data_IF_650244668070
#
_entry.id   IF_650244668070
#
_cell.length_a   1.000
_cell.length_b   1.000
_cell.length_c   1.000
_cell.angle_alpha   90.00
_cell.angle_beta   90.00
_cell.angle_gamma   90.00
#
_symmetry.space_group_name_H-M   'P 1'
#
loop_
_entity.id
_entity.type
_entity.pdbx_description
1 polymer ?
#
# COMPACT_ATOMS: atom_id res chain seq x y z
N UNK A 1 0.20 -92.76 -21.55
CA UNK A 1 1.10 -93.18 -20.52
C UNK A 1 1.81 -92.24 -20.22
N UNK A 2 1.88 -90.92 -19.45
CA UNK A 2 2.35 -90.15 -19.45
C UNK A 2 3.67 -90.69 -17.68
N UNK A 3 5.20 -90.55 -18.34
CA UNK A 3 6.18 -91.11 -17.48
C UNK A 3 6.29 -90.06 -16.41
N UNK A 4 5.82 -90.45 -15.21
CA UNK A 4 6.19 -88.95 -13.88
C UNK A 4 7.45 -89.49 -13.93
N UNK A 5 8.30 -88.47 -14.23
CA UNK A 5 9.79 -88.16 -13.44
C UNK A 5 9.48 -87.90 -12.26
N UNK A 6 10.16 -89.04 -10.94
CA UNK A 6 9.93 -88.50 -9.69
C UNK A 6 11.33 -88.22 -9.61
N UNK A 7 10.92 -87.00 -8.94
CA UNK A 7 12.61 -86.41 -8.66
C UNK A 7 13.46 -86.97 -7.64
N UNK A 8 14.26 -87.06 -7.94
CA UNK A 8 15.76 -87.19 -7.66
C UNK A 8 15.75 -86.97 -5.90
N UNK A 9 16.26 -87.78 -5.47
CA UNK A 9 16.71 -87.66 -3.70
C UNK A 9 17.44 -86.69 -3.50
N UNK A 10 18.36 -86.05 -4.23
CA UNK A 10 19.75 -85.28 -4.76
C UNK A 10 18.77 -83.91 -4.50
N UNK A 11 17.89 -84.05 -5.90
CA UNK A 11 16.88 -82.76 -6.06
C UNK A 11 16.22 -81.77 -4.78
N UNK A 12 15.80 -82.67 -4.14
CA UNK A 12 14.75 -82.67 -3.04
C UNK A 12 16.03 -82.19 -1.66
N UNK A 13 16.79 -83.20 -1.38
CA UNK A 13 17.90 -81.80 -0.72
C UNK A 13 17.98 -80.89 -0.75
N UNK A 14 18.73 -80.39 -2.05
CA UNK A 14 19.16 -79.30 -2.71
C UNK A 14 17.97 -78.43 -2.07
N UNK A 15 16.41 -78.55 -2.84
CA UNK A 15 15.16 -77.66 -2.45
C UNK A 15 15.16 -77.20 -1.12
N UNK A 16 15.52 -78.61 -0.27
CA UNK A 16 15.05 -78.37 1.15
C UNK A 16 16.37 -77.56 1.99
N UNK A 17 17.87 -77.45 1.04
CA UNK A 17 18.66 -76.32 1.95
C UNK A 17 18.21 -75.16 1.26
N UNK A 18 17.66 -74.76 -0.24
CA UNK A 18 18.05 -73.62 -0.63
C UNK A 18 16.46 -73.13 0.71
N UNK A 19 15.54 -73.95 0.59
CA UNK A 19 14.36 -73.50 1.40
C UNK A 19 14.69 -73.15 3.00
N UNK A 20 15.66 -73.52 3.58
CA UNK A 20 16.34 -73.04 4.61
C UNK A 20 16.69 -71.99 4.65
N UNK A 21 17.72 -71.98 3.50
CA UNK A 21 18.69 -70.45 3.55
C UNK A 21 17.45 -69.06 2.96
N UNK A 22 16.33 -69.53 2.24
CA UNK A 22 15.28 -68.53 1.79
C UNK A 22 14.45 -68.34 3.11
N UNK A 23 14.42 -69.41 4.03
CA UNK A 23 13.87 -68.96 5.69
C UNK A 23 14.69 -68.11 6.34
N UNK A 24 15.93 -68.34 6.54
CA UNK A 24 16.59 -67.33 6.98
C UNK A 24 16.41 -65.82 6.80
N UNK A 25 16.62 -66.00 5.34
CA UNK A 25 16.49 -64.40 5.05
C UNK A 25 15.80 -63.51 4.99
N UNK A 26 13.72 -64.74 4.66
CA UNK A 26 12.95 -63.84 5.23
C UNK A 26 12.48 -63.41 6.80
N UNK A 27 13.32 -64.12 7.47
CA UNK A 27 13.21 -63.83 9.26
C UNK A 27 14.36 -62.35 9.15
N UNK A 28 15.89 -62.46 8.28
CA UNK A 28 16.79 -61.57 8.54
C UNK A 28 15.86 -60.42 8.01
N UNK A 29 14.96 -60.38 7.01
CA UNK A 29 14.21 -59.40 6.36
C UNK A 29 13.66 -58.77 6.93
N UNK A 30 12.84 -59.66 8.10
CA UNK A 30 11.01 -59.28 8.73
C UNK A 30 11.54 -58.83 9.93
N UNK A 31 13.36 -59.31 10.74
CA UNK A 31 13.66 -58.17 11.85
C UNK A 31 14.08 -56.86 11.62
N UNK A 32 14.83 -56.58 10.36
CA UNK A 32 14.76 -55.52 9.71
C UNK A 32 13.75 -54.66 9.66
N UNK A 33 12.46 -55.05 9.05
CA UNK A 33 11.38 -54.05 8.89
C UNK A 33 10.76 -53.89 10.04
N UNK A 34 10.50 -54.80 10.88
CA UNK A 34 10.04 -54.61 12.33
C UNK A 34 11.26 -53.74 13.28
N UNK A 35 12.17 -53.21 13.09
CA UNK A 35 13.22 -52.52 13.54
C UNK A 35 13.31 -51.09 12.56
N UNK A 36 12.96 -50.81 10.93
CA UNK A 36 13.03 -49.90 10.75
C UNK A 36 11.39 -49.42 11.03
N UNK A 37 10.75 -50.19 11.54
CA UNK A 37 9.00 -49.55 11.98
C UNK A 37 9.19 -49.14 12.89
N UNK A 38 9.83 -49.33 14.08
CA UNK A 38 9.99 -49.14 15.96
C UNK A 38 10.74 -47.71 15.63
N UNK A 39 11.79 -47.81 14.77
CA UNK A 39 12.57 -46.53 15.08
C UNK A 39 11.77 -45.23 14.27
N UNK A 40 10.71 -45.84 12.72
CA UNK A 40 10.48 -44.44 12.73
C UNK A 40 9.15 -43.65 12.84
N UNK A 41 8.14 -45.12 13.94
CA UNK A 41 7.20 -44.80 14.64
C UNK A 41 7.60 -43.91 16.06
N UNK A 42 8.86 -44.37 16.71
CA UNK A 42 9.65 -43.58 18.07
C UNK A 42 9.94 -41.98 17.45
N UNK A 43 10.62 -41.53 16.06
CA UNK A 43 10.59 -40.54 15.53
C UNK A 43 9.69 -40.28 15.70
N UNK A 44 8.70 -40.52 14.75
CA UNK A 44 7.48 -39.61 14.29
C UNK A 44 7.00 -39.13 15.55
N UNK A 45 6.42 -39.74 16.82
CA UNK A 45 5.87 -39.72 18.08
C UNK A 45 6.92 -38.83 18.82
N UNK A 46 8.28 -38.81 18.63
CA UNK A 46 9.29 -37.86 19.52
C UNK A 46 8.98 -36.10 18.69
N UNK A 47 8.37 -35.68 17.21
CA UNK A 47 8.27 -35.11 16.69
C UNK A 47 7.18 -34.50 17.02
N UNK A 48 5.93 -35.55 17.20
CA UNK A 48 4.82 -34.99 17.41
C UNK A 48 4.59 -34.67 19.25
N UNK A 49 5.89 -35.35 19.74
CA UNK A 49 5.54 -34.63 21.26
C UNK A 49 6.57 -33.40 21.08
N UNK A 50 7.19 -33.23 20.59
CA UNK A 50 7.87 -32.16 20.56
C UNK A 50 6.80 -30.86 20.22
N UNK A 51 6.44 -30.78 18.86
CA UNK A 51 5.07 -30.00 17.93
C UNK A 51 3.45 -30.03 18.75
N UNK A 52 3.29 -30.40 19.88
CA UNK A 52 2.61 -30.70 20.76
C UNK A 52 2.96 -29.57 21.70
N UNK A 53 3.99 -29.90 22.59
CA UNK A 53 5.05 -28.88 23.49
C UNK A 53 4.99 -27.50 22.99
N UNK A 54 5.32 -27.15 21.66
CA UNK A 54 5.50 -25.66 21.04
C UNK A 54 4.46 -25.30 20.93
N UNK A 55 3.15 -26.30 20.06
CA UNK A 55 1.57 -25.58 19.82
C UNK A 55 1.22 -24.95 21.34
N UNK A 56 0.90 -25.90 22.15
CA UNK A 56 0.75 -25.33 23.46
C UNK A 56 1.65 -24.15 24.19
N UNK A 57 2.77 -23.89 24.00
CA UNK A 57 3.78 -22.85 24.29
C UNK A 57 3.25 -21.60 23.45
N UNK A 58 2.34 -22.17 22.31
CA UNK A 58 1.98 -20.62 21.72
C UNK A 58 1.05 -19.82 22.91
N UNK A 59 0.35 -20.66 23.16
CA UNK A 59 -0.38 -20.30 23.72
C UNK A 59 0.12 -19.27 24.92
N UNK A 60 -0.50 -17.77 24.84
CA UNK A 60 0.72 -17.16 25.66
C UNK A 60 -0.07 -17.12 27.62
N UNK A 61 -0.99 -17.80 27.62
CA UNK A 61 -1.33 -17.87 28.92
C UNK A 61 -0.63 -19.31 29.48
N UNK A 62 -0.21 -20.39 28.62
CA UNK A 62 0.34 -21.47 28.93
C UNK A 62 1.36 -21.54 29.08
N UNK A 63 1.93 -20.54 28.37
CA UNK A 63 3.45 -20.19 28.85
C UNK A 63 4.14 -19.66 29.32
N UNK A 64 2.81 -18.66 30.65
CA UNK A 64 3.13 -17.96 31.16
C UNK A 64 2.81 -18.50 32.90
N UNK A 65 2.06 -19.77 32.74
CA UNK A 65 1.60 -20.88 33.36
C UNK A 65 2.67 -21.50 33.64
N UNK A 66 3.26 -21.55 32.79
CA UNK A 66 4.36 -22.82 32.26
C UNK A 66 5.48 -22.12 33.07
N UNK A 67 5.87 -21.09 33.09
CA UNK A 67 7.34 -20.80 33.15
C UNK A 67 6.87 -19.51 34.78
N UNK A 68 6.15 -19.18 35.12
CA UNK A 68 5.81 -17.85 35.96
C UNK A 68 6.31 -18.85 37.53
N UNK A 69 7.21 -17.67 37.80
CA UNK A 69 7.56 -17.98 39.80
C UNK A 69 6.52 -18.38 40.81
N UNK A 70 6.42 -19.53 41.00
CA UNK A 70 5.53 -20.23 42.18
C UNK A 70 5.78 -19.49 43.13
N UNK A 71 4.48 -19.11 43.63
CA UNK A 71 4.19 -17.97 44.76
C UNK A 71 5.09 -18.16 46.25
N UNK A 72 6.02 -17.94 46.78
CA UNK A 72 6.67 -18.16 48.02
C UNK A 72 8.07 -19.00 47.94
N UNK A 73 8.36 -19.09 45.98
CA UNK A 73 9.54 -19.71 45.74
C UNK A 73 10.93 -18.46 45.77
N UNK A 74 12.10 -19.16 45.94
CA UNK A 74 12.98 -18.14 45.98
C UNK A 74 13.82 -17.83 44.50
N UNK A 75 13.61 -19.42 44.19
CA UNK A 75 14.30 -19.47 42.39
C UNK A 75 13.29 -19.33 41.73
N UNK A 76 13.56 -18.32 40.29
CA UNK A 76 13.22 -18.62 39.02
C UNK A 76 13.32 -19.47 38.52
N UNK A 77 12.45 -20.41 37.96
CA UNK A 77 12.23 -21.41 37.25
C UNK A 77 12.73 -21.51 36.03
N UNK A 78 13.24 -19.85 35.41
CA UNK A 78 13.28 -19.19 34.25
C UNK A 78 14.94 -18.86 34.59
N UNK A 79 15.71 -19.13 35.58
CA UNK A 79 16.93 -18.89 35.47
C UNK A 79 17.85 -19.83 34.26
N UNK A 80 18.63 -19.57 33.27
CA UNK A 80 19.41 -20.28 32.52
C UNK A 80 20.33 -21.51 33.24
N UNK A 81 20.25 -22.10 32.54
CA UNK A 81 20.59 -23.45 33.00
C UNK A 81 19.97 -24.54 34.35
N UNK A 82 18.40 -23.79 34.99
CA UNK A 82 17.96 -24.57 35.73
C UNK A 82 16.54 -25.40 35.33
N UNK A 83 16.91 -26.64 35.67
CA UNK A 83 16.12 -27.43 35.61
C UNK A 83 14.38 -27.07 35.15
N UNK A 84 13.20 -27.40 35.23
CA UNK A 84 12.22 -27.18 35.47
C UNK A 84 11.14 -28.50 34.85
N UNK A 85 10.39 -28.52 35.45
CA UNK A 85 9.16 -29.41 34.98
C UNK A 85 7.66 -29.20 36.20
N UNK A 86 7.23 -29.01 35.57
CA UNK A 86 6.30 -28.99 34.49
C UNK A 86 5.84 -28.63 33.60
N UNK A 87 5.45 -28.55 31.98
CA UNK A 87 5.01 -27.58 31.17
C UNK A 87 3.02 -27.71 31.50
N UNK A 88 2.81 -26.53 31.36
CA UNK A 88 1.35 -26.28 31.94
C UNK A 88 0.34 -25.67 30.73
N UNK A 89 -0.63 -26.58 30.94
CA UNK A 89 -1.72 -26.01 29.95
C UNK A 89 -2.68 -24.22 30.15
N UNK A 90 -3.06 -23.52 29.63
CA UNK A 90 -3.68 -22.70 29.83
C UNK A 90 -4.51 -22.66 31.13
N UNK A 91 -5.13 -23.71 31.33
CA UNK A 91 -6.27 -24.08 32.36
C UNK A 91 -5.51 -24.25 33.72
N UNK A 92 -3.87 -24.37 33.54
CA UNK A 92 -2.76 -24.76 34.57
C UNK A 92 -2.99 -25.46 35.39
N UNK A 93 -3.26 -26.70 34.44
CA UNK A 93 -2.68 -27.99 34.73
C UNK A 93 -1.80 -28.65 34.28
N UNK A 94 -0.62 -29.81 34.68
CA UNK A 94 0.30 -30.35 34.08
C UNK A 94 -0.22 -30.74 33.13
N UNK A 95 0.36 -30.38 31.67
CA UNK A 95 0.63 -30.69 30.71
C UNK A 95 1.54 -32.48 30.84
N UNK A 96 3.32 -31.37 30.62
CA UNK A 96 4.08 -32.63 30.26
C UNK A 96 5.06 -32.07 31.18
N UNK A 97 5.76 -33.50 31.73
CA UNK A 97 6.25 -33.45 33.07
C UNK A 97 7.42 -34.29 33.46
N UNK A 98 9.02 -33.74 33.56
CA UNK A 98 9.63 -34.45 33.67
C UNK A 98 10.07 -36.31 34.20
N UNK A 99 9.96 -37.14 33.86
CA UNK A 99 10.32 -38.31 34.21
C UNK A 99 9.16 -39.31 33.80
N UNK A 100 7.93 -38.69 33.10
CA UNK A 100 6.79 -39.72 32.43
C UNK A 100 7.00 -39.87 31.05
N UNK A 101 6.22 -40.87 30.87
CA UNK A 101 6.05 -41.68 29.32
C UNK A 101 5.24 -40.88 28.97
N UNK A 102 5.54 -41.02 27.33
CA UNK A 102 4.52 -40.08 26.19
C UNK A 102 4.63 -41.34 24.51
N UNK A 103 3.75 -41.45 24.01
CA UNK A 103 3.92 -42.20 22.63
C UNK A 103 2.87 -43.67 23.05
N UNK A 104 2.54 -43.80 22.03
CA UNK A 104 2.05 -45.46 22.21
C UNK A 104 3.07 -46.26 22.69
N UNK A 105 2.39 -46.97 23.83
CA UNK A 105 3.49 -48.09 24.40
C UNK A 105 3.93 -46.97 25.48
N UNK A 106 4.18 -46.69 25.66
CA UNK A 106 5.04 -45.30 26.74
C UNK A 106 6.60 -45.52 26.60
N UNK A 107 7.24 -45.56 25.39
CA UNK A 107 8.84 -45.80 25.08
C UNK A 107 8.60 -44.28 25.14
N UNK A 108 8.68 -43.29 25.08
CA UNK A 108 9.95 -41.96 25.14
C UNK A 108 9.02 -41.24 26.43
N UNK A 109 10.20 -40.87 26.90
CA UNK A 109 10.36 -40.57 28.14
C UNK A 109 11.25 -38.92 27.89
N UNK A 110 10.70 -37.77 28.74
CA UNK A 110 11.40 -36.32 28.71
C UNK A 110 12.02 -36.75 30.42
N UNK A 111 13.44 -36.85 29.85
CA UNK A 111 14.24 -36.66 31.15
C UNK A 111 14.70 -35.50 31.50
N UNK A 112 14.81 -34.32 30.84
CA UNK A 112 15.26 -32.65 31.51
C UNK A 112 14.31 -31.66 30.38
N UNK A 113 14.22 -30.50 31.20
CA UNK A 113 13.75 -29.58 30.36
C UNK A 113 14.40 -28.22 31.32
N UNK A 114 15.03 -27.51 30.31
CA UNK A 114 15.81 -26.20 30.89
C UNK A 114 15.79 -24.92 29.95
N UNK A 115 15.58 -24.13 30.44
CA UNK A 115 15.88 -22.72 29.60
C UNK A 115 17.26 -22.63 29.33
N UNK A 116 17.80 -22.29 28.09
CA UNK A 116 19.55 -22.23 27.33
C UNK A 116 19.86 -20.46 26.90
N UNK A 117 20.42 -20.23 26.21
CA UNK A 117 21.33 -19.24 25.52
C UNK A 117 19.89 -17.84 25.78
N UNK A 118 19.63 -17.53 26.80
CA UNK A 118 18.89 -16.12 26.88
C UNK A 118 19.26 -15.31 26.75
N UNK A 119 18.83 -14.69 25.46
CA UNK A 119 19.60 -13.09 25.03
C UNK A 119 18.45 -12.16 25.13
N UNK A 120 18.77 -10.91 25.77
CA UNK A 120 18.40 -10.42 26.14
C UNK A 120 18.19 -9.16 24.90
N UNK A 121 16.78 -8.56 24.96
CA UNK A 121 16.61 -8.12 23.71
C UNK A 121 16.54 -6.16 24.53
N UNK A 122 16.18 -5.89 25.40
CA UNK A 122 16.30 -5.24 26.56
C UNK A 122 16.56 -5.39 27.91
N UNK A 123 16.99 -4.45 28.81
CA UNK A 123 16.11 -4.52 30.04
C UNK A 123 14.79 -5.50 30.59
N UNK A 124 14.30 -5.99 29.70
CA UNK A 124 13.00 -6.24 30.19
C UNK A 124 12.45 -7.26 29.02
N UNK A 125 13.02 -7.71 27.97
CA UNK A 125 12.74 -8.66 27.02
C UNK A 125 13.53 -9.33 26.76
N UNK A 126 13.48 -10.94 26.29
CA UNK A 126 14.51 -11.78 25.65
C UNK A 126 14.08 -12.88 25.03
N UNK A 127 14.82 -13.82 24.14
CA UNK A 127 14.52 -14.88 23.77
C UNK A 127 15.31 -16.02 24.42
N UNK A 128 15.38 -16.92 24.29
CA UNK A 128 15.43 -18.55 25.25
C UNK A 128 15.27 -19.24 24.53
N UNK A 129 16.25 -20.74 24.94
CA UNK A 129 15.96 -21.50 24.29
C UNK A 129 15.23 -22.54 25.34
N UNK A 130 13.87 -23.46 25.00
CA UNK A 130 13.36 -24.24 25.90
C UNK A 130 14.39 -25.86 25.48
N UNK A 131 15.30 -26.50 25.99
CA UNK A 131 15.94 -27.57 25.27
C UNK A 131 14.88 -28.49 26.54
N UNK A 132 14.54 -29.37 25.47
CA UNK A 132 13.93 -30.86 26.03
C UNK A 132 14.65 -31.69 25.50
N UNK A 133 15.02 -32.61 26.72
CA UNK A 133 15.79 -34.27 26.50
C UNK A 133 15.35 -34.89 26.73
N UNK A 134 14.88 -35.73 25.90
CA UNK A 134 14.02 -36.81 25.57
C UNK A 134 14.80 -38.20 25.26
N UNK A 135 14.75 -39.15 26.09
CA UNK A 135 15.32 -40.71 25.65
C UNK A 135 14.12 -41.47 25.39
N UNK A 136 14.67 -42.36 23.83
CA UNK A 136 13.88 -43.65 23.40
C UNK A 136 14.53 -44.34 23.18
N UNK A 137 13.41 -45.76 23.50
CA UNK A 137 14.43 -46.71 23.24
C UNK A 137 15.52 -46.56 22.03
N UNK A 138 16.38 -47.44 22.28
CA UNK A 138 17.72 -48.18 21.49
C UNK A 138 17.71 -49.17 20.73
N UNK A 139 18.09 -49.20 19.74
CA UNK A 139 18.71 -50.92 19.04
C UNK A 139 18.68 -51.74 20.15
N UNK A 140 17.91 -53.26 20.05
CA UNK A 140 18.12 -54.34 20.72
C UNK A 140 19.41 -54.11 21.52
N UNK A 141 19.84 -53.98 22.69
CA UNK A 141 21.17 -54.77 23.41
C UNK A 141 21.78 -53.08 23.11
N UNK A 142 21.52 -52.06 22.85
CA UNK A 142 22.39 -50.87 22.72
C UNK A 142 22.07 -49.84 24.09
N UNK A 143 20.91 -50.18 24.91
CA UNK A 143 20.25 -49.02 25.61
C UNK A 143 19.85 -47.97 25.05
N UNK A 144 19.40 -47.07 26.14
CA UNK A 144 18.36 -45.71 25.41
C UNK A 144 19.13 -45.10 24.55
N UNK A 145 18.67 -44.45 24.02
CA UNK A 145 19.07 -43.10 22.87
C UNK A 145 18.66 -42.01 23.31
N UNK A 146 19.80 -41.12 24.01
CA UNK A 146 19.31 -39.49 24.03
C UNK A 146 19.10 -38.40 22.90
N UNK A 147 17.87 -37.73 22.96
CA UNK A 147 17.37 -37.17 22.00
C UNK A 147 17.47 -35.54 22.61
N UNK A 148 18.04 -34.29 21.66
CA UNK A 148 17.84 -33.30 22.16
C UNK A 148 17.05 -32.18 21.64
N UNK A 149 16.39 -31.41 21.83
CA UNK A 149 15.00 -30.63 21.01
C UNK A 149 14.91 -29.19 21.53
N UNK A 150 15.46 -28.23 20.77
CA UNK A 150 15.35 -26.24 20.96
C UNK A 150 13.53 -26.51 20.71
N UNK A 151 13.21 -25.22 21.58
CA UNK A 151 11.98 -24.12 20.60
C UNK A 151 12.32 -23.16 21.45
N UNK A 152 12.84 -21.99 20.90
CA UNK A 152 12.48 -20.93 20.48
C UNK A 152 11.53 -20.61 21.76
N UNK A 153 11.61 -19.64 22.68
CA UNK A 153 10.78 -19.08 23.71
C UNK A 153 10.47 -17.32 23.90
N UNK A 154 10.08 -17.00 23.44
CA UNK A 154 10.34 -15.38 23.87
C UNK A 154 9.38 -14.60 25.47
N UNK A 155 10.04 -14.17 25.77
CA UNK A 155 9.26 -13.31 27.18
C UNK A 155 9.64 -11.83 27.17
N UNK A 156 8.31 -11.80 28.06
CA UNK A 156 8.82 -9.82 28.46
C UNK A 156 8.94 -10.46 30.29
N UNK A 157 9.27 -9.82 30.96
CA UNK A 157 10.08 -10.01 32.29
C UNK A 157 8.56 -8.17 33.04
N UNK A 158 8.76 -8.56 34.15
CA UNK A 158 8.26 -7.35 34.94
C UNK A 158 9.33 -6.83 36.07
N UNK A 159 9.75 -5.83 34.78
CA UNK A 159 10.32 -4.37 35.59
C UNK A 159 12.08 -4.84 35.46
N UNK A 160 13.41 -4.10 35.62
CA UNK A 160 14.45 -4.59 35.88
C UNK A 160 15.19 -4.96 37.46
N UNK A 161 13.98 -4.48 38.05
CA UNK A 161 14.34 -5.00 39.68
C UNK A 161 14.33 -6.40 39.80
N UNK A 162 14.51 -7.12 38.83
CA UNK A 162 14.96 -8.38 39.04
C UNK A 162 13.80 -9.46 39.81
N UNK A 163 12.79 -9.26 40.00
CA UNK A 163 11.72 -10.13 40.61
C UNK A 163 11.22 -11.12 39.55
N UNK A 164 11.68 -11.36 38.74
CA UNK A 164 11.44 -12.59 37.93
C UNK A 164 10.41 -13.10 37.07
N UNK A 165 9.63 -12.34 37.07
CA UNK A 165 7.80 -12.69 37.15
C UNK A 165 7.91 -12.38 35.45
N UNK A 166 7.22 -13.53 34.80
CA UNK A 166 6.73 -13.33 33.26
C UNK A 166 5.88 -12.61 33.18
N UNK A 167 5.63 -11.06 32.66
CA UNK A 167 4.51 -10.71 32.13
C UNK A 167 3.72 -11.45 30.71
N UNK A 168 4.45 -11.85 29.97
CA UNK A 168 4.34 -12.48 28.50
C UNK A 168 5.14 -13.33 28.40
N UNK A 169 5.14 -14.41 27.30
CA UNK A 169 5.68 -15.98 26.96
C UNK A 169 5.37 -16.54 25.55
N UNK A 170 5.95 -16.71 24.75
CA UNK A 170 5.14 -17.40 23.69
C UNK A 170 6.25 -18.13 22.71
N UNK A 171 6.22 -19.38 22.39
CA UNK A 171 6.89 -19.93 21.63
C UNK A 171 7.08 -19.72 20.15
N UNK A 172 7.99 -18.97 19.62
CA UNK A 172 8.47 -18.98 18.69
C UNK A 172 8.28 -20.20 17.15
N UNK A 173 7.40 -19.86 16.49
CA UNK A 173 7.50 -20.41 15.12
C UNK A 173 8.67 -20.02 14.28
N UNK A 174 9.56 -21.54 14.01
CA UNK A 174 10.60 -21.34 12.68
C UNK A 174 10.19 -20.43 11.86
N UNK A 175 9.38 -19.87 11.37
CA UNK A 175 9.04 -18.38 10.47
C UNK A 175 7.80 -17.49 10.41
N UNK A 176 8.10 -16.61 11.86
CA UNK A 176 7.18 -15.42 12.52
C UNK A 176 8.06 -14.67 12.01
N UNK A 177 7.66 -13.96 10.29
CA UNK A 177 7.50 -12.56 9.87
C UNK A 177 7.85 -11.40 10.98
N UNK A 178 6.31 -11.44 11.53
CA UNK A 178 6.27 -10.55 12.18
C UNK A 178 7.12 -10.30 13.68
N UNK A 179 8.19 -9.80 13.67
CA UNK A 179 8.57 -9.55 15.08
C UNK A 179 8.19 -8.30 15.93
N UNK A 180 7.99 -9.00 17.15
CA UNK A 180 7.66 -7.62 18.24
C UNK A 180 9.31 -6.89 18.24
N UNK A 181 8.89 -5.96 17.77
CA UNK A 181 10.21 -5.12 17.97
C UNK A 181 10.39 -4.89 19.58
N UNK A 182 11.71 -4.93 19.50
CA UNK A 182 12.47 -4.71 21.16
C UNK A 182 12.42 -3.39 21.71
N UNK A 183 11.59 -2.57 21.56
CA UNK A 183 11.20 -1.59 22.11
C UNK A 183 9.47 -0.91 22.11
N UNK A 184 8.74 -1.95 21.52
CA UNK A 184 7.28 -2.34 21.31
C UNK A 184 6.68 -0.90 20.26
N UNK A 185 7.81 -0.42 19.43
CA UNK A 185 7.16 0.56 18.28
C UNK A 185 7.18 0.02 16.95
N UNK A 186 8.62 -0.71 16.42
CA UNK A 186 8.84 -0.68 15.11
C UNK A 186 8.11 -1.31 14.13
N UNK A 187 7.11 -2.48 14.57
CA UNK A 187 6.37 -3.40 14.17
C UNK A 187 5.32 -4.08 15.21
N UNK A 188 4.04 -3.54 15.37
CA UNK A 188 2.84 -4.04 16.24
C UNK A 188 1.64 -5.00 15.49
N UNK A 189 1.42 -5.82 16.16
CA UNK A 189 -0.08 -6.74 15.64
C UNK A 189 -0.64 -7.15 17.08
N UNK A 190 -2.11 -6.16 17.12
CA UNK A 190 -2.88 -7.07 17.98
C UNK A 190 -4.12 -6.65 17.31
N UNK A 191 -5.71 -6.92 17.66
CA UNK A 191 -6.57 -6.77 17.29
C UNK A 191 -7.25 -7.02 16.07
N UNK A 192 -6.47 -7.22 15.33
CA UNK A 192 -6.32 -7.16 13.79
C UNK A 192 -5.71 -6.13 13.17
N UNK A 193 -5.23 -5.20 14.20
CA UNK A 193 -4.33 -4.11 13.46
C UNK A 193 -3.19 -4.43 13.79
N UNK A 194 -2.66 -3.59 12.73
CA UNK A 194 -1.10 -3.07 12.25
C UNK A 194 -0.70 -1.56 12.39
N UNK A 195 0.26 -1.72 13.64
CA UNK A 195 1.15 -0.60 13.75
C UNK A 195 2.53 -0.55 13.73
N UNK A 196 3.16 0.39 12.58
CA UNK A 196 4.46 0.85 12.38
C UNK A 196 4.79 2.11 12.90
N UNK A 197 5.42 2.23 13.78
CA UNK A 197 6.29 2.90 14.57
C UNK A 197 5.27 2.98 16.21
N UNK A 198 4.10 2.52 16.35
CA UNK A 198 3.26 2.74 17.60
C UNK A 198 2.88 1.30 17.91
N UNK A 199 2.49 0.72 19.09
CA UNK A 199 1.76 -0.04 19.68
C UNK A 199 0.34 0.05 20.31
N UNK A 200 -0.15 0.92 20.15
CA UNK A 200 -1.70 1.42 19.94
C UNK A 200 -2.39 2.09 18.63
N UNK A 201 -2.54 1.41 17.58
CA UNK A 201 -2.92 1.27 16.32
C UNK A 201 -4.81 2.03 16.64
N UNK A 202 -4.46 2.99 15.83
CA UNK A 202 -5.86 3.37 16.28
C UNK A 202 -6.77 3.72 14.70
N UNK A 203 -6.23 3.10 14.02
CA UNK A 203 -7.15 1.99 12.44
C UNK A 203 -6.42 0.88 12.11
N UNK A 204 -6.90 0.37 11.20
CA UNK A 204 -6.48 -0.94 10.56
C UNK A 204 -4.71 -1.01 10.26
N UNK A 205 -4.33 -0.40 9.72
CA UNK A 205 -2.88 0.12 9.65
C UNK A 205 -2.63 1.78 10.23
N UNK A 206 -1.88 1.89 10.61
CA UNK A 206 -1.24 2.79 11.70
C UNK A 206 0.03 3.09 11.37
N UNK A 207 0.54 4.28 10.90
CA UNK A 207 1.91 4.21 10.77
C UNK A 207 2.32 5.68 10.94
N UNK A 208 3.48 5.71 12.07
CA UNK A 208 3.97 6.79 12.53
C UNK A 208 5.90 6.71 12.65
N UNK A 209 6.60 8.00 12.82
CA UNK A 209 7.45 8.30 12.65
C UNK A 209 7.86 9.83 13.71
N UNK A 210 9.19 9.86 13.28
CA UNK A 210 9.79 11.50 14.02
C UNK A 210 10.40 11.75 13.06
N UNK A 211 11.07 11.25 11.48
CA UNK A 211 11.27 12.46 10.21
C UNK A 211 10.84 11.77 9.36
N UNK A 212 9.76 12.51 8.72
CA UNK A 212 9.16 12.77 7.26
C UNK A 212 8.82 11.36 6.94
N UNK A 213 7.72 11.00 7.58
CA UNK A 213 7.72 9.80 7.24
C UNK A 213 6.90 9.55 6.03
N UNK A 214 6.69 8.56 5.14
CA UNK A 214 6.21 7.97 4.23
C UNK A 214 6.12 6.63 3.39
N UNK A 215 5.07 6.76 3.42
CA UNK A 215 4.65 4.80 2.98
C UNK A 215 4.81 4.91 1.22
N UNK A 216 5.56 4.00 0.59
CA UNK A 216 6.04 3.94 -0.92
C UNK A 216 5.08 2.41 -1.37
N UNK A 217 4.12 3.44 -2.12
CA UNK A 217 4.04 2.01 -3.26
C UNK A 217 4.90 2.06 -4.13
N UNK A 218 5.31 0.68 -4.66
CA UNK A 218 6.00 0.53 -5.70
C UNK A 218 6.03 -0.52 -6.68
N UNK A 219 5.82 -0.31 -8.08
CA UNK A 219 5.40 -1.08 -8.99
C UNK A 219 6.55 -1.13 -10.39
N UNK A 220 7.52 -2.45 -10.58
CA UNK A 220 8.46 -1.98 -11.17
C UNK A 220 8.26 -2.40 -12.59
N UNK A 221 7.06 -1.69 -12.83
CA UNK A 221 6.56 -2.06 -14.87
C UNK A 221 5.73 -0.97 -15.03
N UNK A 222 4.74 -0.60 -14.80
CA UNK A 222 3.51 0.18 -15.33
C UNK A 222 3.54 1.65 -13.97
N UNK A 223 2.05 1.47 -13.28
CA UNK A 223 1.64 2.30 -12.51
C UNK A 223 1.76 1.47 -10.93
N UNK A 224 1.99 2.50 -10.25
CA UNK A 224 2.09 2.15 -8.14
C UNK A 224 0.83 2.88 -7.76
N UNK A 225 -0.40 1.96 -7.33
CA UNK A 225 -1.62 2.42 -7.08
C UNK A 225 -1.83 1.92 -6.06
N UNK A 226 -2.68 2.66 -5.37
CA UNK A 226 -3.73 2.52 -4.10
C UNK A 226 -5.15 2.53 -4.34
N UNK A 227 -5.88 1.18 -4.56
CA UNK A 227 -7.21 1.36 -4.58
C UNK A 227 -7.93 1.18 -3.45
N UNK A 228 -9.21 1.88 -3.55
CA UNK A 228 -10.67 2.05 -2.60
C UNK A 228 -11.56 1.30 -3.19
N UNK A 229 -12.00 0.46 -2.24
CA UNK A 229 -13.43 -0.29 -2.43
C UNK A 229 -14.38 0.07 -1.23
N UNK A 230 -15.59 0.32 -1.43
CA UNK A 230 -16.40 -0.10 -1.03
C UNK A 230 -17.74 -1.08 -1.49
N UNK A 231 -18.88 -1.38 -0.27
CA UNK A 231 -19.99 -2.19 -0.72
C UNK A 231 -20.60 -1.87 -1.65
N UNK A 232 -20.46 -0.60 -2.48
CA UNK A 232 -21.33 -0.35 -4.15
C UNK A 232 -20.09 -0.36 -4.92
N UNK A 233 -19.07 -0.48 -4.87
CA UNK A 233 -18.59 0.03 -5.71
C UNK A 233 -17.76 -1.35 -6.95
N UNK A 234 -18.53 -1.33 -8.34
CA UNK A 234 -18.64 -2.61 -8.78
C UNK A 234 -17.32 -2.54 -9.56
N UNK A 235 -16.69 -3.11 -10.84
CA UNK A 235 -15.70 -2.80 -11.37
C UNK A 235 -15.14 -0.65 -11.90
N UNK A 236 -13.78 -1.39 -12.25
CA UNK A 236 -12.94 -0.45 -11.75
C UNK A 236 -12.98 0.78 -10.80
N UNK A 237 -11.97 0.32 -9.70
CA UNK A 237 -12.07 0.69 -7.96
C UNK A 237 -11.75 2.28 -8.15
N UNK A 238 -12.06 3.03 -7.68
CA UNK A 238 -11.05 4.55 -7.22
C UNK A 238 -9.62 4.02 -7.04
N UNK A 239 -8.83 5.57 -7.76
CA UNK A 239 -7.76 5.02 -6.85
C UNK A 239 -6.68 6.24 -7.10
N UNK A 240 -5.62 6.31 -6.25
CA UNK A 240 -4.73 7.19 -6.30
C UNK A 240 -3.25 6.82 -6.66
N UNK A 241 -2.47 7.34 -7.50
CA UNK A 241 -1.03 6.76 -7.78
C UNK A 241 0.00 7.27 -8.39
N UNK A 242 0.85 6.98 -9.07
CA UNK A 242 1.83 7.47 -10.01
C UNK A 242 1.37 6.92 -11.53
N UNK A 243 1.57 7.66 -12.64
CA UNK A 243 2.02 7.17 -13.87
C UNK A 243 3.08 8.00 -14.12
N UNK A 244 4.63 7.09 -14.45
CA UNK A 244 5.73 7.61 -14.73
C UNK A 244 6.22 8.54 -13.28
N UNK A 245 6.35 9.98 -13.52
CA UNK A 245 6.05 11.08 -12.72
C UNK A 245 4.82 11.53 -12.25
N UNK A 246 4.24 11.65 -12.81
CA UNK A 246 2.60 12.30 -12.44
C UNK A 246 2.16 11.71 -11.40
N UNK A 247 1.28 12.69 -10.25
CA UNK A 247 0.33 11.66 -9.49
C UNK A 247 -0.76 12.18 -10.21
N UNK A 248 -1.56 11.23 -9.92
CA UNK A 248 -2.93 10.54 -10.84
C UNK A 248 -3.86 10.29 -9.97
N UNK A 249 -5.45 10.41 -10.54
CA UNK A 249 -6.24 9.96 -9.28
C UNK A 249 -7.70 9.54 -10.84
N UNK A 250 -7.78 8.30 -10.45
CA UNK A 250 -8.94 7.31 -11.52
C UNK A 250 -10.02 7.05 -10.71
N UNK A 251 -11.16 7.36 -11.52
CA UNK A 251 -12.46 7.17 -10.62
C UNK A 251 -13.20 6.19 -12.16
N UNK A 252 -14.27 5.33 -12.03
CA UNK A 252 -14.54 4.69 -13.08
C UNK A 252 -14.00 4.07 -14.70
N UNK A 253 -12.90 4.18 -14.39
CA UNK A 253 -11.36 3.34 -15.45
C UNK A 253 -11.05 4.71 -16.17
N UNK A 254 -10.92 5.31 -16.12
CA UNK A 254 -10.57 6.97 -16.06
C UNK A 254 -9.87 7.55 -15.69
N UNK A 255 -8.80 8.14 -15.73
CA UNK A 255 -7.82 9.39 -15.38
C UNK A 255 -9.27 10.52 -14.98
N UNK A 256 -8.94 11.29 -13.73
CA UNK A 256 -9.69 12.46 -13.56
C UNK A 256 -8.88 13.60 -13.20
N UNK A 257 -7.78 13.32 -12.38
CA UNK A 257 -6.84 14.16 -12.23
C UNK A 257 -5.51 13.91 -12.28
N UNK A 258 -4.13 14.62 -13.10
CA UNK A 258 -3.12 14.62 -13.03
C UNK A 258 -2.58 15.97 -12.90
N UNK A 259 -1.42 15.49 -11.36
CA UNK A 259 -0.59 16.60 -11.26
C UNK A 259 0.81 16.35 -12.34
N UNK A 260 1.20 16.70 -12.92
CA UNK A 260 2.44 17.12 -13.74
C UNK A 260 3.66 17.30 -12.71
N UNK A 261 5.19 17.14 -13.26
CA UNK A 261 6.22 17.75 -12.72
C UNK A 261 6.44 18.69 -12.92
N UNK A 262 6.03 19.69 -13.25
CA UNK A 262 6.26 21.18 -13.71
C UNK A 262 5.15 21.66 -13.45
N UNK A 263 4.31 21.21 -12.44
CA UNK A 263 3.07 21.67 -11.50
C UNK A 263 1.90 21.70 -12.07
N UNK A 264 1.65 21.55 -13.43
CA UNK A 264 0.47 21.73 -14.51
C UNK A 264 -0.36 20.54 -13.63
N UNK A 265 -1.33 20.88 -13.09
CA UNK A 265 -2.65 20.36 -12.71
C UNK A 265 -3.83 20.36 -13.97
N UNK A 266 -3.90 18.46 -14.44
CA UNK A 266 -5.12 18.77 -16.09
C UNK A 266 -6.04 17.64 -15.06
N UNK A 267 -7.47 18.65 -14.61
CA UNK A 267 -8.60 17.74 -14.31
C UNK A 267 -9.64 17.61 -15.78
N UNK A 268 -9.53 16.44 -15.55
CA UNK A 268 -10.43 15.17 -17.11
C UNK A 268 -11.84 15.70 -16.13
N UNK A 269 -12.67 16.48 -17.37
CA UNK A 269 -14.41 16.57 -17.23
C UNK A 269 -14.67 17.85 -16.92
N UNK A 270 -15.97 17.94 -16.00
CA UNK A 270 -16.01 19.27 -15.69
C UNK A 270 -15.51 19.53 -14.10
N UNK A 271 -15.36 21.04 -13.98
CA UNK A 271 -14.38 20.82 -12.70
C UNK A 271 -15.86 22.23 -11.87
N UNK A 272 -16.04 21.68 -10.86
CA UNK A 272 -16.98 22.55 -10.12
C UNK A 272 -16.77 22.85 -8.70
N UNK A 273 -16.47 24.15 -8.67
CA UNK A 273 -15.91 25.08 -7.48
C UNK A 273 -16.69 25.67 -6.99
N UNK A 274 -16.75 25.38 -5.65
CA UNK A 274 -18.16 26.03 -4.87
C UNK A 274 -17.46 27.90 -4.67
N UNK A 275 -16.19 27.99 -4.55
CA UNK A 275 -15.96 29.55 -4.88
C UNK A 275 -14.91 29.59 -5.81
N UNK A 276 -14.37 30.20 -6.86
CA UNK A 276 -13.08 30.67 -7.43
C UNK A 276 -12.60 31.92 -6.70
N UNK A 277 -11.52 31.70 -6.24
CA UNK A 277 -10.48 32.95 -5.32
C UNK A 277 -10.24 33.92 -6.66
N UNK A 278 -10.90 35.54 -6.60
CA UNK A 278 -10.80 36.38 -7.83
C UNK A 278 -9.25 36.44 -7.42
N UNK A 279 -8.22 36.63 -8.80
CA UNK A 279 -7.30 36.64 -8.89
C UNK A 279 -6.77 37.83 -7.77
N UNK A 280 -5.59 38.13 -7.69
CA UNK A 280 -5.08 39.23 -6.82
C UNK A 280 -4.74 40.44 -7.67
N UNK A 281 -5.64 41.64 -7.47
CA UNK A 281 -5.13 42.76 -8.30
C UNK A 281 -4.74 44.37 -7.39
N UNK A 282 -4.64 44.17 -6.46
CA UNK A 282 -4.11 45.10 -5.72
C UNK A 282 -2.64 46.13 -6.22
N UNK A 283 -2.49 47.00 -5.93
CA UNK A 283 -1.64 48.21 -7.12
C UNK A 283 -0.79 48.01 -5.87
N UNK A 284 -0.12 47.56 -4.99
CA UNK A 284 1.46 46.57 -4.06
C UNK A 284 1.86 45.50 -5.13
N UNK A 285 1.02 44.62 -5.61
CA UNK A 285 1.05 43.40 -6.18
C UNK A 285 1.41 43.87 -7.77
N UNK A 286 1.63 44.86 -8.21
CA UNK A 286 1.76 45.29 -9.78
C UNK A 286 2.75 46.48 -10.05
N UNK A 287 3.55 46.43 -10.96
CA UNK A 287 4.89 47.11 -11.77
C UNK A 287 4.79 47.60 -13.02
N UNK A 288 5.10 48.69 -13.48
CA UNK A 288 4.80 48.82 -15.02
C UNK A 288 3.76 49.02 -15.75
N UNK A 289 3.01 49.83 -14.60
CA UNK A 289 1.86 49.88 -15.17
C UNK A 289 1.37 50.97 -16.45
N UNK A 290 0.80 50.47 -17.09
CA UNK A 290 0.51 51.60 -18.59
C UNK A 290 -1.00 51.53 -18.84
N UNK A 291 -1.11 52.26 -19.56
CA UNK A 291 -2.32 52.30 -20.31
C UNK A 291 -2.62 51.97 -21.62
N UNK A 292 -3.52 50.42 -21.81
CA UNK A 292 -4.19 49.99 -22.87
C UNK A 292 -4.26 50.89 -23.94
N UNK A 293 -3.90 51.22 -25.42
CA UNK A 293 -4.10 52.10 -26.47
C UNK A 293 -4.59 51.03 -27.59
N UNK A 294 -4.83 51.86 -28.40
CA UNK A 294 -5.81 51.13 -30.08
C UNK A 294 -6.42 49.68 -29.65
N UNK A 295 -7.18 49.48 -28.67
CA UNK A 295 -7.66 48.40 -28.09
C UNK A 295 -8.50 47.81 -28.89
N UNK A 296 -9.33 48.78 -29.52
CA UNK A 296 -10.19 48.63 -30.52
C UNK A 296 -9.87 48.10 -32.11
N UNK A 297 -8.87 48.77 -32.06
CA UNK A 297 -8.17 48.25 -33.81
C UNK A 297 -7.46 47.41 -33.63
N UNK A 298 -7.11 46.95 -32.09
CA UNK A 298 -5.94 45.62 -32.09
C UNK A 298 -6.89 44.63 -32.01
N UNK A 299 -8.33 45.02 -31.17
CA UNK A 299 -9.55 43.20 -30.96
C UNK A 299 -10.07 43.59 -32.98
N UNK A 300 -10.08 44.03 -33.04
CA UNK A 300 -10.67 44.49 -34.85
C UNK A 300 -9.89 43.21 -36.07
N UNK A 301 -8.48 43.23 -35.53
CA UNK A 301 -7.52 42.31 -36.32
C UNK A 301 -7.62 40.65 -35.36
N UNK A 302 -8.27 40.66 -35.12
CA UNK A 302 -8.73 38.84 -34.02
C UNK A 302 -9.56 38.67 -35.00
N UNK A 303 -9.92 37.28 -34.88
CA UNK A 303 -11.30 36.75 -35.27
C UNK A 303 -12.06 35.86 -34.55
N UNK A 304 -13.43 36.20 -34.10
CA UNK A 304 -14.00 35.00 -33.39
C UNK A 304 -14.33 34.12 -34.60
N UNK A 305 -14.52 33.14 -33.68
CA UNK A 305 -14.21 31.26 -34.80
C UNK A 305 -14.91 30.74 -34.34
N UNK A 306 -15.86 29.62 -34.94
CA UNK A 306 -16.59 28.52 -34.50
C UNK A 306 -16.05 27.39 -35.19
N UNK A 307 -15.57 26.20 -34.47
CA UNK A 307 -14.76 25.56 -34.75
C UNK A 307 -15.85 24.08 -33.92
N UNK A 308 -15.06 22.66 -34.47
CA UNK A 308 -15.20 21.36 -34.01
C UNK A 308 -14.10 20.58 -33.46
N UNK A 309 -14.20 19.81 -32.33
CA UNK A 309 -12.72 19.26 -31.86
C UNK A 309 -12.31 18.76 -32.64
N UNK A 310 -11.08 18.50 -33.24
CA UNK A 310 -10.79 16.73 -34.11
C UNK A 310 -10.44 16.15 -32.65
N UNK A 311 -11.16 14.57 -33.81
CA UNK A 311 -11.24 13.19 -32.83
C UNK A 311 -9.60 13.10 -32.13
N UNK A 312 -8.84 13.45 -32.69
CA UNK A 312 -7.33 12.81 -31.72
C UNK A 312 -6.21 14.13 -31.07
N UNK A 313 -7.43 15.20 -30.78
CA UNK A 313 -6.51 16.24 -30.33
C UNK A 313 -5.70 15.71 -29.14
N UNK A 314 -5.82 14.80 -28.37
CA UNK A 314 -5.76 14.18 -27.05
C UNK A 314 -5.96 15.08 -25.91
N UNK A 315 -7.34 16.07 -26.17
CA UNK A 315 -7.87 16.72 -25.12
C UNK A 315 -9.13 15.95 -24.21
N UNK A 316 -9.16 15.77 -23.20
CA UNK A 316 -10.23 15.33 -22.53
C UNK A 316 -11.80 15.59 -23.11
N UNK A 317 -11.99 16.79 -24.00
CA UNK A 317 -13.24 16.83 -24.09
C UNK A 317 -13.71 17.19 -25.52
N UNK A 318 -12.57 15.93 -26.33
CA UNK A 318 -12.95 16.02 -27.98
C UNK A 318 -13.76 14.87 -28.23
N UNK A 319 -14.89 14.56 -27.00
CA UNK A 319 -15.58 13.73 -27.60
C UNK A 319 -16.93 14.63 -27.51
N UNK A 320 -17.29 16.05 -27.38
CA UNK A 320 -17.90 16.81 -27.83
C UNK A 320 -17.80 16.69 -29.10
N UNK A 321 -19.31 17.01 -29.73
CA UNK A 321 -19.65 17.10 -31.44
C UNK A 321 -20.15 18.24 -31.12
N UNK A 322 -20.64 19.06 -30.07
CA UNK A 322 -20.79 20.30 -30.56
C UNK A 322 -20.32 21.32 -31.27
N UNK A 323 -20.84 22.34 -31.78
CA UNK A 323 -19.78 23.96 -32.12
C UNK A 323 -19.58 24.24 -30.87
N UNK A 324 -18.59 24.66 -30.48
CA UNK A 324 -17.39 25.64 -29.97
C UNK A 324 -16.78 27.21 -30.49
N UNK A 325 -17.30 28.12 -29.78
CA UNK A 325 -17.15 29.34 -30.28
C UNK A 325 -15.79 29.86 -29.54
N UNK A 326 -14.84 30.85 -30.13
CA UNK A 326 -13.17 31.33 -29.55
C UNK A 326 -12.54 31.48 -30.48
N UNK A 327 -11.45 31.46 -29.96
CA UNK A 327 -10.11 31.90 -30.90
C UNK A 327 -9.01 31.43 -31.60
N UNK A 328 -8.50 31.24 -31.90
CA UNK A 328 -7.18 30.56 -32.56
C UNK A 328 -6.01 31.37 -31.96
N UNK A 329 -5.66 30.84 -31.62
CA UNK A 329 -4.47 31.19 -30.45
C UNK A 329 -3.73 31.83 -31.23
N UNK A 330 -2.75 31.59 -32.05
CA UNK A 330 -1.43 31.62 -33.07
C UNK A 330 -2.35 32.97 -33.41
N UNK A 331 -3.40 33.36 -33.79
CA UNK A 331 -3.55 34.31 -34.10
C UNK A 331 -3.63 35.41 -33.15
N UNK A 332 -4.50 35.24 -32.15
CA UNK A 332 -3.89 35.60 -30.82
C UNK A 332 -2.83 36.47 -30.57
N UNK A 333 -1.67 35.60 -30.78
CA UNK A 333 -0.55 35.57 -30.20
C UNK A 333 0.03 36.80 -31.67
N UNK A 334 -0.20 36.82 -32.60
CA UNK A 334 0.19 37.77 -32.98
C UNK A 334 0.14 39.33 -32.83
N UNK A 335 -1.35 39.36 -31.81
CA UNK A 335 -1.27 40.79 -31.72
C UNK A 335 -1.59 41.38 -30.44
N UNK A 336 -1.72 39.99 -29.36
CA UNK A 336 -1.49 40.22 -27.92
C UNK A 336 -0.72 38.63 -27.57
N UNK A 337 0.82 39.23 -27.98
CA UNK A 337 1.51 37.58 -27.16
C UNK A 337 1.60 37.33 -25.73
N UNK A 338 1.18 38.79 -24.79
CA UNK A 338 1.29 38.11 -23.43
C UNK A 338 0.26 37.21 -23.08
N UNK A 339 -1.41 37.48 -24.30
CA UNK A 339 -2.48 36.12 -23.73
C UNK A 339 -2.33 35.32 -24.46
N UNK A 340 -1.40 34.49 -24.50
CA UNK A 340 -0.83 33.31 -24.90
C UNK A 340 0.04 32.53 -24.13
N UNK A 341 -0.09 31.51 -24.08
CA UNK A 341 0.87 30.38 -23.42
C UNK A 341 0.89 29.45 -23.68
N UNK A 342 2.60 28.57 -23.76
CA UNK A 342 2.18 27.08 -24.11
C UNK A 342 3.18 26.97 -25.27
N UNK A 343 3.82 26.05 -26.02
CA UNK A 343 4.62 26.16 -27.31
C UNK A 343 3.63 25.18 -28.50
N UNK A 344 4.24 25.29 -29.34
CA UNK A 344 3.12 24.79 -31.06
C UNK A 344 2.76 23.52 -30.77
N UNK A 345 1.37 23.61 -30.82
CA UNK A 345 0.88 22.07 -30.70
C UNK A 345 -0.14 22.22 -29.59
N UNK A 346 0.67 22.92 -28.41
CA UNK A 346 -0.18 23.14 -27.05
C UNK A 346 -0.46 24.50 -26.60
N UNK A 347 -0.49 25.38 -27.49
CA UNK A 347 -1.06 27.14 -27.37
C UNK A 347 -2.56 27.29 -26.64
N UNK A 348 -2.33 27.85 -25.18
CA UNK A 348 -3.51 27.97 -24.72
C UNK A 348 -3.68 29.95 -24.46
N UNK A 349 -4.69 30.21 -23.97
CA UNK A 349 -5.08 31.70 -24.08
C UNK A 349 -5.35 31.89 -22.88
N UNK A 350 -5.53 32.87 -22.20
CA UNK A 350 -5.88 33.58 -21.36
C UNK A 350 -7.25 34.72 -21.43
N UNK A 351 -8.27 33.86 -21.60
CA UNK A 351 -9.35 34.74 -21.46
C UNK A 351 -9.69 35.58 -20.30
N UNK A 352 -9.80 35.91 -19.93
CA UNK A 352 -9.43 37.14 -18.65
C UNK A 352 -8.99 38.09 -18.97
N UNK A 353 -8.10 38.25 -19.09
CA UNK A 353 -6.98 39.04 -19.87
C UNK A 353 -8.35 39.85 -20.74
N UNK A 354 -8.72 39.52 -21.59
CA UNK A 354 -9.77 40.58 -22.46
C UNK A 354 -10.47 41.57 -22.08
N UNK A 355 -10.88 40.94 -20.91
CA UNK A 355 -11.68 41.86 -20.32
C UNK A 355 -11.30 43.08 -19.85
N UNK A 356 -9.78 44.16 -19.49
CA UNK A 356 -9.25 44.95 -19.63
C UNK A 356 -9.85 45.62 -20.88
N UNK A 357 -9.04 44.99 -21.31
CA UNK A 357 -8.97 45.12 -23.33
C UNK A 357 -10.32 46.04 -23.69
N UNK A 358 -11.00 44.33 -23.38
CA UNK A 358 -12.68 45.11 -24.04
C UNK A 358 -12.90 46.18 -23.42
N UNK A 359 -12.80 46.22 -22.11
CA UNK A 359 -13.02 47.65 -21.44
C UNK A 359 -12.43 48.97 -22.30
N UNK A 360 -11.05 48.78 -22.31
CA UNK A 360 -10.54 50.15 -23.42
C UNK A 360 -11.18 50.16 -24.55
N UNK A 361 -11.67 48.96 -25.10
CA UNK A 361 -11.72 49.23 -26.36
C UNK A 361 -13.48 49.86 -26.63
N UNK A 362 -14.03 49.55 -25.55
CA UNK A 362 -15.60 50.46 -25.18
C UNK A 362 -15.54 51.81 -25.28
N UNK A 363 -14.59 52.58 -24.27
CA UNK A 363 -13.89 53.13 -24.29
C UNK A 363 -13.53 54.22 -25.72
N UNK A 364 -12.69 53.69 -26.41
CA UNK A 364 -12.33 53.86 -27.42
C UNK A 364 -13.61 54.61 -28.76
N UNK A 365 -14.30 53.30 -28.64
CA UNK A 365 -15.41 53.57 -29.36
C UNK A 365 -16.59 54.27 -29.05
N UNK A 366 -16.76 54.24 -27.46
CA UNK A 366 -17.75 55.41 -26.84
C UNK A 366 -17.21 57.08 -27.31
N UNK A 367 -15.59 57.22 -27.71
CA UNK A 367 -15.12 58.30 -27.85
C UNK A 367 -15.49 58.64 -29.82
N UNK A 368 -15.28 57.78 -29.98
CA UNK A 368 -15.05 57.93 -31.76
C UNK A 368 -16.84 58.48 -31.66
N UNK A 369 -17.40 57.82 -30.92
CA UNK A 369 -18.85 57.80 -31.45
C UNK A 369 -19.43 59.57 -30.75
N UNK A 370 -18.58 59.88 -29.67
CA UNK A 370 -19.00 61.08 -29.64
C UNK A 370 -18.66 62.16 -30.73
N UNK A 371 -17.38 62.05 -31.00
CA UNK A 371 -16.31 62.97 -31.84
C UNK A 371 -17.35 62.98 -33.31
N UNK A 372 -17.87 61.91 -33.72
CA UNK A 372 -18.75 61.72 -34.74
C UNK A 372 -19.86 62.29 -34.60
N UNK A 373 -21.16 62.09 -33.59
CA UNK A 373 -21.86 63.03 -33.32
C UNK A 373 -22.09 64.55 -33.32
N UNK A 374 -20.90 65.09 -32.46
CA UNK A 374 -20.77 66.27 -32.55
C UNK A 374 -20.46 67.11 -33.65
N UNK A 375 -20.02 65.89 -35.01
CA UNK A 375 -19.53 66.70 -36.14
C UNK A 375 -20.77 66.33 -37.01
N UNK A 376 -21.48 65.70 -36.93
CA UNK A 376 -22.66 65.39 -37.50
C UNK A 376 -23.81 67.05 -37.04
N UNK A 377 -23.83 67.06 -35.74
CA UNK A 377 -24.37 68.27 -35.96
C UNK A 377 -24.04 69.37 -36.01
N UNK A 378 -22.69 69.52 -36.23
CA UNK A 378 -22.06 71.16 -36.87
C UNK A 378 -22.47 71.11 -38.35
N UNK A 379 -22.33 69.81 -39.09
CA UNK A 379 -22.28 69.81 -40.47
C UNK A 379 -24.13 70.05 -41.03
N UNK A 380 -25.06 69.55 -39.73
CA UNK A 380 -26.90 69.58 -40.04
C UNK A 380 -26.68 71.59 -39.39
N UNK A 381 -25.75 71.91 -38.66
CA UNK A 381 -26.34 73.19 -38.19
C UNK A 381 -26.13 74.22 -39.77
N UNK A 382 -24.68 73.81 -39.75
CA UNK A 382 -24.19 74.57 -41.39
C UNK A 382 -25.02 74.58 -42.56
N UNK A 383 -25.51 73.40 -42.70
CA UNK A 383 -26.60 73.22 -43.92
C UNK A 383 -28.01 74.03 -43.67
N UNK A 384 -28.41 73.59 -41.95
CA UNK A 384 -29.78 74.57 -42.12
C UNK A 384 -29.68 76.22 -42.22
N UNK A 385 -28.37 76.58 -41.51
CA UNK A 385 -27.83 78.03 -42.06
C UNK A 385 -28.22 78.24 -43.57
N UNK A 386 -26.85 77.53 -44.42
CA UNK A 386 -27.30 77.30 -46.17
C UNK A 386 -29.02 77.46 -46.36
N UNK A 387 -29.37 76.47 -45.97
CA UNK A 387 -30.99 76.07 -46.46
C UNK A 387 -31.49 77.81 -45.93
N UNK A 388 -31.55 78.41 -45.47
CA UNK A 388 -32.13 80.26 -44.70
C UNK A 388 -31.30 80.66 -45.54
N UNK A 389 -30.57 80.89 -45.79
CA UNK A 389 -29.81 81.91 -46.93
C UNK A 389 -29.71 81.79 -47.82
N UNK A 390 -30.57 80.48 -48.97
CA UNK A 390 -30.90 80.14 -50.31
C UNK A 390 -32.57 80.80 -49.74
N UNK A 391 -33.03 80.39 -48.80
CA UNK A 391 -34.47 80.87 -48.66
C UNK A 391 -34.77 82.53 -48.81
N UNK A 392 -33.76 82.82 -48.03
CA UNK A 392 -33.97 84.46 -48.38
C UNK A 392 -33.45 84.90 -49.71
N UNK A 393 -32.73 84.66 -50.23
CA UNK A 393 -32.09 85.03 -51.30
C UNK A 393 -33.28 85.08 -52.56
N UNK A 394 -34.09 83.56 -52.34
CA UNK A 394 -35.32 83.01 -53.13
C UNK A 394 -36.58 84.05 -53.11
N UNK A 395 -36.12 84.35 -51.83
CA UNK A 395 -37.66 85.26 -51.23
C UNK A 395 -37.29 86.97 -52.47
N UNK A 396 -36.12 87.24 -51.77
CA UNK A 396 -35.72 88.53 -52.81
C UNK A 396 -35.93 88.78 -54.38
N UNK A 397 -35.56 87.22 -54.68
CA UNK A 397 -35.70 87.04 -56.01
C UNK A 397 -37.04 87.35 -56.69
N UNK A 398 -38.15 86.70 -55.61
CA UNK A 398 -39.64 86.54 -56.35
C UNK A 398 -40.19 88.29 -56.11
N UNK A 399 -39.58 89.03 -55.04
CA UNK A 399 -40.26 90.73 -54.69
C UNK A 399 -39.57 91.14 -55.67
N UNK A 400 -38.69 90.95 -56.99
CA UNK A 400 -37.75 91.76 -57.81
C UNK A 400 -38.37 91.73 -59.33
N UNK A 401 -39.22 90.80 -59.51
CA UNK A 401 -40.10 90.63 -60.84
C UNK A 401 -42.00 91.03 -60.21
#
# INVERSE_FOLDING_TARGET
MHKSRGMTLLSILIAMGLFGVLLLGIMSAMTLMNKSERNFRQDSETTMLVENINAMLKDSTACVNTFAKPAGSEKNPNAAGVAFSPIMNKANVEAFKTGNTYGAGNVIKITQMKISNFTPANTAEGIADLDIEITKEGPQGIGPKVLKRQIKIFAILFDATGNGKIKFCQALGESQIWQYASNGTDIFYSGGKVGIGTNNPQKALHVIGTVNESIRVENTSNNARIEFKDSGTGANLPEIGSSANALTMYTGGGERLRIEVDGTVNVIGAFTAAAYGPPASDISKKKDIHTLESSLDNLSRIQGVSFLWKKKAELPFTQDTRKNFGFIAQEVEKVYPELVRGKEGNKTINFMGFTAILWEAVKELQQIFKTENEETKRRIQILEQQIEELKTEHRKQKTSK
#
